data_IF_758197466953
#
_entry.id   IF_758197466953
#
_cell.length_a   1.000
_cell.length_b   1.000
_cell.length_c   1.000
_cell.angle_alpha   90.00
_cell.angle_beta   90.00
_cell.angle_gamma   90.00
#
_symmetry.space_group_name_H-M   'P 1'
#
loop_
_entity.id
_entity.type
_entity.pdbx_description
1 polymer ?
#
# COMPACT_ATOMS: atom_id res chain seq x y z
N UNK A 1 13.12 -6.58 20.90
CA UNK A 1 12.55 -6.47 19.48
C UNK A 1 13.55 -6.54 18.48
N UNK A 2 14.20 -7.83 18.12
CA UNK A 2 15.75 -7.72 17.13
C UNK A 2 15.68 -5.81 16.19
N UNK A 3 17.02 -5.56 16.03
CA UNK A 3 16.80 -4.78 15.42
C UNK A 3 17.14 -4.97 13.74
N UNK A 4 15.84 -4.12 13.14
CA UNK A 4 16.12 -3.84 12.11
C UNK A 4 17.16 -3.97 10.92
N UNK A 5 17.66 -4.97 10.43
CA UNK A 5 18.97 -4.63 9.49
C UNK A 5 18.18 -4.23 7.84
N UNK A 6 18.81 -3.17 7.66
CA UNK A 6 18.33 -2.81 6.39
C UNK A 6 19.58 -2.95 5.34
N UNK A 7 19.97 -4.46 4.80
CA UNK A 7 20.84 -4.18 3.47
C UNK A 7 20.90 -3.71 2.75
N UNK A 8 21.88 -3.17 2.27
CA UNK A 8 21.89 -2.25 0.81
C UNK A 8 20.97 -2.86 -0.51
N UNK A 9 19.70 -2.04 -0.95
CA UNK A 9 19.49 -2.74 -1.80
C UNK A 9 18.72 -1.53 -2.94
N UNK A 10 18.88 -2.19 -4.41
CA UNK A 10 18.66 -0.67 -5.60
C UNK A 10 17.22 -0.17 -4.71
N UNK A 11 17.08 1.26 -4.48
CA UNK A 11 15.90 2.02 -3.88
C UNK A 11 14.52 1.52 -4.57
N UNK A 12 14.15 1.07 -5.96
CA UNK A 12 12.64 0.58 -5.96
C UNK A 12 12.45 -0.62 -5.58
N UNK A 13 13.79 -1.85 -5.38
CA UNK A 13 14.03 -2.80 -4.93
C UNK A 13 13.05 -2.63 -3.34
N UNK A 14 13.61 -1.97 -2.89
CA UNK A 14 13.61 -1.15 -1.05
C UNK A 14 11.98 -1.16 -1.05
N UNK A 15 11.71 -0.31 -1.91
CA UNK A 15 10.16 0.64 -1.83
C UNK A 15 9.39 -0.75 -1.98
N UNK A 16 9.21 -1.60 -3.29
CA UNK A 16 8.81 -2.74 -3.49
C UNK A 16 8.34 -3.33 -2.61
N UNK A 17 9.62 -3.90 -1.59
CA UNK A 17 9.43 -4.73 0.14
C UNK A 17 8.74 -4.38 1.00
N UNK A 18 8.92 -2.77 0.66
CA UNK A 18 8.47 -2.11 1.88
C UNK A 18 6.97 -1.99 1.84
N UNK A 19 5.99 -1.81 0.74
CA UNK A 19 4.65 -1.66 0.00
C UNK A 19 4.42 -3.46 0.05
N UNK A 20 4.90 -4.52 -0.49
CA UNK A 20 4.63 -5.76 -0.53
C UNK A 20 4.95 -6.66 0.26
N UNK A 21 5.97 -6.65 0.64
CA UNK A 21 6.40 -7.51 2.27
C UNK A 21 5.71 -7.51 3.17
N UNK A 22 4.49 -6.79 3.73
CA UNK A 22 3.69 -6.93 4.29
C UNK A 22 2.22 -7.49 4.23
N UNK A 23 1.46 -8.44 5.34
CA UNK A 23 0.54 -9.33 5.08
C UNK A 23 -0.66 -8.03 4.90
N UNK A 24 -0.49 -7.52 6.02
CA UNK A 24 -1.20 -6.17 6.38
C UNK A 24 -1.64 -5.41 4.70
N UNK A 25 -0.56 -5.22 4.48
CA UNK A 25 -0.54 -4.02 2.97
C UNK A 25 -1.06 -4.85 1.73
N UNK A 26 -0.81 -5.90 1.49
CA UNK A 26 -0.75 -6.94 0.71
C UNK A 26 -2.29 -7.50 1.05
N UNK A 27 -2.64 -7.36 2.07
CA UNK A 27 -4.47 -7.63 2.53
C UNK A 27 -5.16 -6.06 2.19
N UNK A 28 -4.49 -5.32 2.38
CA UNK A 28 -5.44 -3.94 2.08
C UNK A 28 -5.55 -3.78 0.06
N UNK A 29 -4.36 -3.86 -0.16
CA UNK A 29 -4.11 -3.59 -1.73
C UNK A 29 -5.25 -4.67 -2.13
N UNK A 30 -5.11 -5.98 -1.94
CA UNK A 30 -6.20 -7.48 -2.28
C UNK A 30 -7.73 -6.90 -2.13
N UNK A 31 -7.51 -6.27 -0.78
CA UNK A 31 -9.45 -6.30 -0.90
C UNK A 31 -9.82 -4.61 -1.24
N UNK A 32 -9.09 -4.16 -1.42
CA UNK A 32 -9.77 -2.77 -2.15
C UNK A 32 -9.55 -3.02 -3.90
N UNK A 33 -8.47 -3.84 -4.48
CA UNK A 33 -8.95 -4.47 -5.78
C UNK A 33 -10.29 -4.86 -6.25
N UNK A 34 -10.65 -6.25 -5.21
CA UNK A 34 -11.89 -7.02 -5.13
C UNK A 34 -13.12 -6.52 -4.81
N UNK A 35 -13.22 -5.32 -4.18
CA UNK A 35 -14.45 -4.64 -3.79
C UNK A 35 -14.82 -3.41 -3.72
N UNK A 36 -13.72 -2.80 -4.82
CA UNK A 36 -13.26 -1.42 -4.90
C UNK A 36 -12.77 -0.20 -3.91
N UNK A 37 -12.98 1.00 -4.38
CA UNK A 37 -12.63 2.07 -3.20
C UNK A 37 -13.36 2.10 -2.23
N UNK A 38 -12.96 2.30 -0.98
CA UNK A 38 -13.50 1.92 0.43
C UNK A 38 -12.75 3.48 1.41
N UNK A 39 -13.48 3.78 2.37
CA UNK A 39 -12.75 5.10 3.19
C UNK A 39 -12.17 3.82 4.67
N UNK A 40 -11.33 4.47 5.37
CA UNK A 40 -10.64 4.28 6.37
C UNK A 40 -11.75 3.22 7.31
N UNK A 41 -12.93 3.67 7.67
CA UNK A 41 -13.55 3.16 8.91
C UNK A 41 -14.15 1.92 8.05
N UNK A 42 -14.85 1.52 6.98
CA UNK A 42 -15.03 0.48 6.09
C UNK A 42 -13.78 -0.73 5.90
N UNK A 43 -12.49 -0.13 5.89
CA UNK A 43 -11.48 -1.26 5.91
C UNK A 43 -11.22 -1.76 7.33
N UNK A 44 -11.33 -1.03 8.28
CA UNK A 44 -11.25 -1.16 9.62
C UNK A 44 -11.86 -2.18 10.12
N UNK A 45 -13.18 -2.20 9.67
CA UNK A 45 -14.85 -2.97 9.79
C UNK A 45 -14.41 -4.49 8.98
N UNK A 46 -14.39 -4.11 7.19
CA UNK A 46 -14.58 -5.12 6.44
C UNK A 46 -13.81 -6.06 6.76
N UNK A 47 -12.54 -6.09 7.06
CA UNK A 47 -11.15 -6.65 7.60
C UNK A 47 -10.46 -6.87 9.03
N UNK A 48 -11.63 -6.85 9.83
CA UNK A 48 -11.60 -6.89 11.04
C UNK A 48 -9.94 -5.95 11.60
N UNK A 49 -9.93 -5.61 11.12
CA UNK A 49 -8.68 -4.57 11.96
C UNK A 49 -8.50 -3.26 12.67
N UNK A 50 -7.80 -2.79 13.12
CA UNK A 50 -7.52 -1.67 14.19
C UNK A 50 -7.89 -0.85 13.03
N UNK A 51 -8.40 0.41 13.40
CA UNK A 51 -8.11 2.09 13.10
C UNK A 51 -6.48 2.39 12.63
N UNK A 52 -6.14 2.40 13.66
CA UNK A 52 -4.38 2.82 13.29
C UNK A 52 -3.87 2.18 12.95
N UNK A 53 -3.82 0.50 12.71
CA UNK A 53 -3.51 -0.54 11.97
C UNK A 53 -3.30 -0.10 10.30
N UNK A 54 -4.82 0.05 10.08
CA UNK A 54 -5.55 0.84 8.80
C UNK A 54 -4.61 2.21 8.66
N UNK A 55 -5.10 3.26 9.25
CA UNK A 55 -4.39 4.46 8.70
C UNK A 55 -2.93 4.42 8.53
N UNK A 56 -2.29 3.84 9.52
CA UNK A 56 -0.75 3.31 9.34
C UNK A 56 0.11 3.04 8.10
N UNK A 57 -0.82 1.64 7.66
CA UNK A 57 -0.45 0.91 6.16
C UNK A 57 -1.38 1.78 5.03
N UNK A 58 -1.99 2.35 5.09
CA UNK A 58 -2.57 3.32 4.48
C UNK A 58 -1.39 4.33 4.25
N UNK A 59 -1.41 4.92 5.14
CA UNK A 59 0.05 6.05 4.51
C UNK A 59 0.41 5.80 4.15
N UNK A 60 1.92 4.59 4.59
CA UNK A 60 2.51 4.23 3.86
C UNK A 60 2.52 3.84 2.25
N UNK A 61 1.03 3.21 2.17
CA UNK A 61 1.06 2.86 0.67
C UNK A 61 0.62 3.95 -0.28
N UNK A 62 0.20 5.11 0.23
CA UNK A 62 -0.46 6.66 -0.10
C UNK A 62 1.28 7.12 -0.94
N UNK A 63 2.22 6.95 0.36
CA UNK A 63 3.70 7.45 0.18
C UNK A 63 4.35 6.98 -1.14
N UNK A 64 3.95 5.68 -1.04
CA UNK A 64 4.91 5.19 -2.00
C UNK A 64 3.76 5.19 -3.38
N UNK A 65 2.53 5.71 -3.39
CA UNK A 65 2.28 5.37 -4.72
C UNK A 65 1.34 4.64 -4.86
N UNK A 66 1.08 3.75 -3.96
CA UNK A 66 0.22 2.59 -4.42
C UNK A 66 -1.58 2.52 -4.11
N UNK A 67 -1.45 3.20 -3.38
CA UNK A 67 -2.82 3.60 -3.29
C UNK A 67 -3.23 5.47 -2.98
N UNK A 68 -4.28 6.16 -3.83
CA UNK A 68 -4.44 7.35 -3.56
C UNK A 68 -6.19 7.79 -3.16
N UNK A 69 -6.19 8.97 -2.20
CA UNK A 69 -7.62 9.20 -1.86
C UNK A 69 -8.04 10.19 -3.07
N UNK A 70 -9.73 9.47 -3.24
CA UNK A 70 -10.45 10.01 -4.13
C UNK A 70 -12.00 10.85 -3.21
N UNK A 71 -11.84 11.88 -3.29
CA UNK A 71 -11.44 13.13 -3.75
C UNK A 71 -9.74 13.32 -2.89
N UNK A 72 -8.85 13.83 -3.61
CA UNK A 72 -7.31 13.91 -2.85
C UNK A 72 -7.39 15.07 -1.84
N UNK A 73 -6.55 14.99 -0.97
CA UNK A 73 -6.32 15.91 0.24
C UNK A 73 -6.32 17.19 -0.15
N UNK A 74 -6.07 17.71 -1.47
CA UNK A 74 -5.84 19.46 -1.59
C UNK A 74 -7.55 19.67 -1.45
N UNK A 75 -8.51 18.65 -2.23
CA UNK A 75 -9.66 18.84 -2.06
C UNK A 75 -10.36 19.18 -1.03
N UNK A 76 -11.69 20.12 -0.46
CA UNK A 76 -12.28 20.05 0.62
C UNK A 76 -13.21 18.77 0.77
N UNK A 77 -13.24 18.72 2.39
CA UNK A 77 -13.97 17.60 2.47
C UNK A 77 -15.45 17.23 2.43
N UNK A 78 -16.46 17.46 1.80
CA UNK A 78 -17.13 17.62 0.86
C UNK A 78 -17.91 16.16 0.73
N UNK A 79 -17.30 15.31 0.69
CA UNK A 79 -17.27 13.86 0.54
C UNK A 79 -16.20 12.88 0.90
N UNK A 80 -16.47 11.60 1.45
CA UNK A 80 -15.87 10.96 2.25
C UNK A 80 -14.84 10.48 1.38
N UNK A 81 -13.39 10.89 1.45
CA UNK A 81 -12.66 10.58 0.99
C UNK A 81 -12.01 8.90 0.77
N UNK A 82 -12.26 7.96 -0.38
CA UNK A 82 -12.07 6.78 -0.47
C UNK A 82 -10.61 6.41 -0.91
N UNK A 83 -9.81 5.27 -0.62
CA UNK A 83 -8.43 5.17 -0.97
C UNK A 83 -8.98 3.92 -2.43
N UNK A 84 -8.45 4.41 -3.56
CA UNK A 84 -8.21 3.93 -4.75
C UNK A 84 -6.72 3.30 -5.07
N UNK A 85 -6.62 1.69 -5.46
CA UNK A 85 -5.30 0.98 -5.54
C UNK A 85 -4.89 1.77 -7.15
N UNK A 86 -3.76 2.09 -7.29
CA UNK A 86 -3.12 2.10 -8.34
C UNK A 86 -2.34 1.14 -9.38
N UNK A 87 -3.06 0.35 -9.64
CA UNK A 87 -2.82 -0.77 -10.21
C UNK A 87 -1.73 -1.05 -11.03
N UNK A 88 -1.07 0.43 -11.66
CA UNK A 88 -0.15 0.76 -12.44
C UNK A 88 1.44 0.37 -11.87
N UNK A 89 0.97 0.94 -10.50
CA UNK A 89 2.51 1.23 -9.64
C UNK A 89 2.48 -0.19 -8.76
N UNK A 90 1.46 -1.21 -8.35
CA UNK A 90 1.75 -2.20 -7.99
C UNK A 90 2.30 -3.23 -9.23
N UNK A 91 1.66 -3.21 -10.55
CA UNK A 91 2.15 -4.06 -11.35
C UNK A 91 3.67 -3.73 -11.37
N UNK A 92 4.27 -2.37 -11.31
CA UNK A 92 5.82 -1.56 -11.44
C UNK A 92 6.57 -2.37 -10.55
N UNK A 93 5.98 -2.40 -9.16
CA UNK A 93 6.87 -2.85 -7.65
C UNK A 93 6.75 -4.78 -8.36
N UNK A 94 5.68 -5.27 -8.43
CA UNK A 94 6.13 -6.56 -8.62
C UNK A 94 7.13 -7.07 -9.46
N UNK A 95 7.14 -6.47 -10.80
CA UNK A 95 8.43 -6.57 -12.22
C UNK A 95 9.58 -6.41 -11.12
N UNK A 96 9.74 -5.09 -10.93
CA UNK A 96 11.17 -4.82 -9.78
C UNK A 96 11.50 -6.12 -8.86
N UNK A 97 10.38 -6.56 -7.99
CA UNK A 97 11.04 -7.16 -7.26
C UNK A 97 11.14 -8.92 -7.85
N UNK A 98 10.31 -9.06 -8.71
CA UNK A 98 10.65 -10.35 -9.54
C UNK A 98 12.15 -9.88 -10.15
N UNK A 99 12.57 -9.21 -11.09
CA UNK A 99 13.62 -9.25 -11.60
C UNK A 99 14.62 -9.71 -10.10
N UNK A 100 14.93 -8.71 -9.21
CA UNK A 100 15.79 -8.45 -8.28
C UNK A 100 16.10 -10.06 -7.60
N UNK A 101 14.65 -10.90 -7.43
CA UNK A 101 15.04 -12.55 -7.16
C UNK A 101 15.12 -13.20 -8.04
N UNK A 102 15.27 -12.81 -9.59
CA UNK A 102 15.54 -14.00 -10.75
C UNK A 102 16.67 -13.61 -11.30
N UNK A 103 17.37 -12.32 -10.62
CA UNK A 103 19.22 -11.94 -10.71
C UNK A 103 18.81 -11.09 -12.12
N UNK A 104 17.72 -10.87 -12.39
CA UNK A 104 17.52 -10.04 -14.21
C UNK A 104 17.16 -8.58 -13.97
N UNK A 105 17.88 -8.06 -12.37
CA UNK A 105 18.03 -6.82 -12.25
C UNK A 105 19.40 -5.82 -12.68
#
# INVERSE_FOLDING_TARGET
>A
MPKRVDPPLPTEVGMSIDALGSRVRVGLIRHLLAHGPKTRPDLAREMNLSSSMVAKNLDLLEELGVVMLDPPRSEPDRKPRRYVVQQKRVNGMLKTLSMALTGAL
#
